data_IF_964514069039
#
_entry.id   IF_964514069039
#
_cell.length_a   1.000
_cell.length_b   1.000
_cell.length_c   1.000
_cell.angle_alpha   90.00
_cell.angle_beta   90.00
_cell.angle_gamma   90.00
#
_symmetry.space_group_name_H-M   'P 1'
#
loop_
_entity.id
_entity.type
_entity.pdbx_description
1 polymer ?
#
# COMPACT_ATOMS: atom_id res chain seq x y z
N UNK A 1 -1.52 0.82 -16.76
CA UNK A 1 -2.84 0.33 -15.76
C UNK A 1 -3.57 1.81 -15.21
N UNK A 2 -4.72 1.61 -14.94
CA UNK A 2 -5.22 3.16 -14.33
C UNK A 2 -4.53 2.57 -12.86
N UNK A 3 -4.86 4.12 -11.88
CA UNK A 3 -4.79 4.04 -10.78
C UNK A 3 -6.02 3.83 -10.30
N UNK A 4 -6.07 3.06 -9.34
CA UNK A 4 -7.40 3.29 -8.62
C UNK A 4 -6.46 3.91 -7.12
N UNK A 5 -7.94 4.90 -6.49
CA UNK A 5 -8.04 5.40 -5.25
C UNK A 5 -8.64 4.33 -4.39
N UNK A 6 -7.49 4.67 -3.34
CA UNK A 6 -7.59 3.96 -1.86
C UNK A 6 -8.94 3.61 -1.67
N UNK A 7 -9.82 4.24 -1.30
CA UNK A 7 -11.20 4.29 -1.00
C UNK A 7 -11.93 3.32 -2.02
N UNK A 8 -11.55 3.52 -3.22
CA UNK A 8 -12.29 2.61 -4.13
C UNK A 8 -11.90 1.50 -4.23
N UNK A 9 -10.90 1.02 -3.59
CA UNK A 9 -10.54 -0.85 -3.24
C UNK A 9 -11.31 -1.50 -2.73
N UNK A 10 -11.81 -0.82 -1.48
CA UNK A 10 -13.29 -1.95 -1.14
C UNK A 10 -14.45 -2.62 -1.81
N UNK A 11 -14.29 -1.82 -3.22
CA UNK A 11 -14.86 -2.34 -4.20
C UNK A 11 -14.53 -3.63 -5.62
N UNK A 12 -13.39 -3.49 -5.40
CA UNK A 12 -12.24 -4.25 -5.99
C UNK A 12 -11.79 -5.59 -5.86
N UNK A 13 -12.54 -6.33 -4.69
CA UNK A 13 -12.08 -7.61 -4.15
C UNK A 13 -11.31 -8.31 -4.84
N UNK A 14 -10.87 -9.33 -5.10
CA UNK A 14 -9.84 -10.10 -5.70
C UNK A 14 -9.89 -9.64 -7.57
N UNK A 15 -9.16 -8.16 -7.53
CA UNK A 15 -9.00 -7.80 -8.61
C UNK A 15 -7.37 -7.05 -8.70
N UNK A 16 -6.82 -6.97 -9.32
CA UNK A 16 -5.52 -6.39 -9.42
C UNK A 16 -5.47 -4.88 -10.02
N UNK A 17 -5.10 -4.35 -8.67
CA UNK A 17 -5.22 -2.97 -9.13
C UNK A 17 -3.71 -1.90 -8.73
N UNK A 18 -3.97 -0.70 -9.38
CA UNK A 18 -2.34 0.52 -8.80
C UNK A 18 -2.42 1.29 -8.16
N UNK A 19 -2.14 1.60 -7.16
CA UNK A 19 -2.70 2.97 -6.25
C UNK A 19 -1.47 3.75 -5.89
N UNK A 20 -1.50 4.64 -5.73
CA UNK A 20 -0.06 5.73 -5.32
C UNK A 20 -0.68 6.55 -4.21
N UNK A 21 0.59 6.45 -3.06
CA UNK A 21 0.30 7.49 -1.81
C UNK A 21 1.70 7.46 -1.43
N UNK A 22 1.61 8.02 0.06
CA UNK A 22 2.80 7.53 0.79
C UNK A 22 3.10 6.90 2.30
N UNK A 23 3.76 6.41 2.79
CA UNK A 23 4.03 5.27 3.69
C UNK A 23 3.86 6.28 4.77
N UNK A 24 2.56 5.71 5.94
CA UNK A 24 2.37 6.50 7.23
C UNK A 24 2.67 5.49 7.94
N UNK A 25 3.21 4.52 8.38
CA UNK A 25 3.99 3.52 9.23
C UNK A 25 3.98 2.39 8.34
N UNK A 26 4.68 1.38 8.65
CA UNK A 26 5.53 0.10 8.38
C UNK A 26 5.47 -0.81 9.99
N UNK A 27 5.20 -1.76 9.56
CA UNK A 27 4.96 -3.13 10.89
C UNK A 27 5.64 -4.10 10.61
N UNK A 28 7.21 -4.53 11.04
CA UNK A 28 7.92 -5.50 10.23
C UNK A 28 7.42 -6.83 11.48
N UNK A 29 6.95 -8.25 10.96
CA UNK A 29 6.46 -9.34 11.41
C UNK A 29 6.97 -10.37 10.83
N UNK A 30 8.36 -10.62 11.07
CA UNK A 30 8.81 -11.86 10.41
C UNK A 30 8.93 -11.78 9.21
N UNK A 31 8.46 -12.64 8.46
CA UNK A 31 8.49 -12.51 7.18
C UNK A 31 7.47 -12.01 6.06
N UNK A 32 6.75 -11.11 6.96
CA UNK A 32 5.80 -10.34 6.10
C UNK A 32 5.94 -8.59 6.93
N UNK A 33 5.58 -7.60 6.13
CA UNK A 33 5.80 -6.38 6.26
C UNK A 33 4.73 -5.97 5.96
N UNK A 34 3.98 -5.19 6.75
CA UNK A 34 2.74 -4.44 6.74
C UNK A 34 2.92 -3.10 6.64
N UNK A 35 2.42 -2.18 5.33
CA UNK A 35 2.86 -0.69 5.18
C UNK A 35 1.45 -0.17 5.27
N UNK A 36 0.75 0.83 5.81
CA UNK A 36 -0.17 1.64 5.91
C UNK A 36 -0.18 2.57 4.93
N UNK A 37 -0.15 2.99 3.84
CA UNK A 37 -0.48 4.17 2.62
C UNK A 37 -1.44 4.67 2.31
N UNK A 38 -1.39 5.72 2.19
CA UNK A 38 -2.59 6.74 2.35
C UNK A 38 -2.32 7.94 1.14
N UNK A 39 -3.19 8.18 0.60
CA UNK A 39 -3.84 8.62 -0.85
C UNK A 39 -4.57 9.91 0.08
N UNK A 40 -5.00 10.72 -0.70
CA UNK A 40 -6.09 11.91 -0.59
C UNK A 40 -7.91 11.27 -0.13
N UNK A 41 -7.66 10.26 -0.22
CA UNK A 41 -9.22 9.35 -0.61
C UNK A 41 -8.94 8.20 1.03
N UNK A 42 -7.90 7.90 1.22
CA UNK A 42 -7.65 6.98 2.18
C UNK A 42 -6.27 6.47 2.84
N UNK A 43 -6.84 5.60 3.68
CA UNK A 43 -5.47 4.29 3.79
C UNK A 43 -5.47 3.06 3.08
N UNK A 44 -5.15 2.19 2.62
CA UNK A 44 -4.91 0.63 2.85
C UNK A 44 -3.56 0.03 3.49
N UNK A 45 -4.18 -0.81 3.95
CA UNK A 45 -3.00 -1.98 4.36
C UNK A 45 -2.47 -2.44 3.09
N UNK A 46 -1.03 -2.83 3.10
CA UNK A 46 -0.29 -3.10 2.10
C UNK A 46 0.37 -4.08 2.39
N UNK A 47 0.50 -5.48 2.05
CA UNK A 47 1.18 -6.82 2.57
C UNK A 47 2.30 -7.28 2.01
N UNK A 48 3.92 -7.32 2.20
CA UNK A 48 4.89 -7.85 1.50
C UNK A 48 5.28 -9.02 2.28
N UNK A 49 4.94 -10.43 1.58
CA UNK A 49 5.58 -11.53 2.25
C UNK A 49 6.56 -12.38 1.45
N UNK A 50 7.74 -12.70 2.86
CA UNK A 50 8.95 -12.85 1.83
C UNK A 50 8.53 -14.06 1.25
N UNK A 51 7.48 -15.15 1.65
CA UNK A 51 7.63 -16.37 0.95
C UNK A 51 7.09 -16.33 -0.35
N UNK A 52 6.14 -14.77 -1.18
CA UNK A 52 6.49 -15.16 -2.47
C UNK A 52 7.20 -14.75 -2.91
N UNK A 53 7.44 -13.30 -2.37
CA UNK A 53 8.85 -12.85 -3.65
C UNK A 53 9.90 -12.21 -2.50
N UNK A 54 11.48 -12.52 -2.34
CA UNK A 54 11.86 -12.58 -1.53
C UNK A 54 12.70 -10.88 -2.48
N UNK A 55 12.76 -10.52 -3.47
CA UNK A 55 13.32 -9.43 -3.99
C UNK A 55 12.12 -7.99 -3.59
N UNK A 56 11.08 -8.54 -3.57
CA UNK A 56 10.12 -7.41 -3.17
C UNK A 56 9.65 -7.22 -2.09
N UNK A 57 9.98 -8.30 -1.05
CA UNK A 57 9.99 -8.59 0.20
C UNK A 57 11.24 -7.43 0.86
N UNK A 58 12.51 -7.80 0.12
CA UNK A 58 13.85 -6.62 0.53
C UNK A 58 13.75 -5.56 -0.35
N UNK A 59 12.94 -5.17 -1.21
CA UNK A 59 12.75 -3.47 -1.45
C UNK A 59 11.66 -3.18 -0.42
N UNK A 60 10.69 -3.70 0.19
CA UNK A 60 9.78 -3.10 0.85
C UNK A 60 10.35 -2.74 2.49
N UNK A 61 11.58 -3.47 2.35
CA UNK A 61 12.56 -3.55 3.64
C UNK A 61 12.93 -2.26 3.90
N UNK A 62 13.19 -1.70 2.94
CA UNK A 62 14.04 -0.31 3.17
C UNK A 62 12.79 1.02 2.81
N UNK A 63 11.56 0.50 2.97
CA UNK A 63 10.41 1.82 2.85
C UNK A 63 10.50 2.48 4.17
N UNK A 64 10.42 3.75 4.47
CA UNK A 64 10.08 4.68 5.27
C UNK A 64 9.01 5.45 5.44
N UNK A 65 8.54 6.11 6.65
CA UNK A 65 7.57 7.28 6.71
C UNK A 65 8.01 8.22 5.76
N UNK A 66 6.90 8.42 5.12
CA UNK A 66 6.59 9.69 3.97
C UNK A 66 7.69 9.60 2.59
N UNK A 67 7.85 8.33 2.78
CA UNK A 67 8.42 7.81 1.46
C UNK A 67 6.53 7.92 0.52
N UNK A 68 7.21 8.11 -0.53
CA UNK A 68 6.07 8.22 -1.90
C UNK A 68 5.91 7.26 -2.95
N UNK A 69 5.35 6.42 -2.78
CA UNK A 69 5.18 4.80 -3.26
C UNK A 69 4.00 4.43 -4.78
N UNK A 70 4.60 3.81 -5.54
CA UNK A 70 3.45 2.87 -6.38
C UNK A 70 3.43 1.88 -6.28
N UNK A 71 2.10 1.15 -5.91
CA UNK A 71 2.19 -0.27 -5.07
C UNK A 71 1.13 -0.85 -6.81
N UNK A 72 1.26 -1.89 -7.37
CA UNK A 72 0.44 -3.08 -7.96
C UNK A 72 0.31 -3.94 -7.18
N UNK A 73 -0.73 -4.46 -6.99
CA UNK A 73 -0.75 -5.98 -5.89
C UNK A 73 -2.84 -6.16 -6.09
N UNK A 74 -3.22 -7.34 -5.92
CA UNK A 74 -4.32 -7.82 -5.37
C UNK A 74 -5.14 -7.43 -4.53
N UNK A 75 -5.85 -7.04 -4.36
CA UNK A 75 -7.10 -6.42 -2.99
C UNK A 75 -7.19 -7.91 -2.31
N UNK A 76 -7.04 -8.03 -1.17
CA UNK A 76 -7.88 -9.27 -0.69
C UNK A 76 -8.76 -8.88 0.80
N UNK A 77 -9.12 -10.11 1.36
CA UNK A 77 -10.00 -9.72 2.83
C UNK A 77 -9.18 -9.63 3.42
N UNK A 78 -8.77 -8.76 4.78
CA UNK A 78 -7.93 -8.92 5.58
C UNK A 78 -8.32 -10.35 6.09
N UNK A 79 -7.63 -11.02 6.90
CA UNK A 79 -7.61 -12.39 7.75
C UNK A 79 -8.95 -11.24 9.22
N UNK A 80 -9.23 -12.55 9.51
CA UNK A 80 -10.31 -12.01 11.53
C UNK A 80 -9.68 -11.13 12.14
N UNK A 81 -8.15 -11.73 12.56
CA UNK A 81 -7.59 -11.15 13.24
C UNK A 81 -7.26 -9.37 12.84
N UNK A 82 -7.07 -9.33 11.61
CA UNK A 82 -6.28 -8.20 11.01
C UNK A 82 -7.48 -7.20 10.81
N UNK A 83 -8.81 -7.09 10.85
CA UNK A 83 -9.59 -6.27 10.49
C UNK A 83 -9.93 -5.43 11.41
N UNK A 84 -10.09 -4.57 10.88
CA UNK A 84 -9.85 -2.68 11.55
C UNK A 84 -10.88 -1.86 11.08
N UNK A 85 -12.39 -2.32 11.88
CA UNK A 85 -13.80 -1.54 11.41
C UNK A 85 -13.29 0.30 11.87
N UNK A 86 -12.31 0.56 12.17
CA UNK A 86 -12.10 2.50 11.86
C UNK A 86 -11.89 2.93 11.27
N UNK A 87 -11.54 1.65 10.04
CA UNK A 87 -11.21 2.44 8.63
C UNK A 87 -12.21 2.06 7.63
N UNK A 88 -12.14 2.87 6.68
CA UNK A 88 -13.27 2.72 5.94
C UNK A 88 -12.80 1.44 4.67
N UNK A 89 -11.09 1.29 4.47
CA UNK A 89 -10.75 0.35 4.22
C UNK A 89 -10.73 -1.37 5.04
N UNK A 90 -10.71 -1.11 6.07
CA UNK A 90 -9.86 -1.96 7.09
C UNK A 90 -10.58 -3.28 6.94
N UNK A 91 -11.16 -3.81 6.03
CA UNK A 91 -11.48 -5.35 5.89
C UNK A 91 -11.04 -5.71 4.82
N UNK A 92 -10.35 -5.01 3.99
CA UNK A 92 -9.38 -5.39 2.80
C UNK A 92 -7.87 -4.96 2.88
N UNK A 93 -7.08 -5.82 1.96
CA UNK A 93 -5.65 -5.53 2.03
C UNK A 93 -5.10 -4.89 0.40
N UNK A 94 -3.95 -4.85 0.39
CA UNK A 94 -3.63 -5.21 -0.92
C UNK A 94 -2.58 -6.08 -0.48
N UNK A 95 -2.35 -7.26 -1.64
CA UNK A 95 -1.18 -8.16 -1.53
C UNK A 95 -0.47 -7.46 -2.37
N UNK A 96 1.16 -7.42 -2.60
CA UNK A 96 1.82 -6.16 -3.39
C UNK A 96 2.49 -7.14 -4.29
N UNK A 97 1.73 -6.59 -5.36
CA UNK A 97 3.24 -7.53 -6.45
C UNK A 97 4.08 -6.77 -6.93
N UNK A 98 3.89 -5.57 -7.34
CA UNK A 98 5.21 -4.74 -7.37
C UNK A 98 5.25 -3.36 -6.78
N UNK A 99 6.18 -2.68 -6.63
CA UNK A 99 6.87 -1.93 -5.76
C UNK A 99 7.74 -0.71 -6.83
N UNK A 100 7.19 0.38 -6.81
CA UNK A 100 8.17 1.99 -7.13
C UNK A 100 8.22 3.20 -6.36
N UNK A 101 9.46 2.77 -5.59
CA UNK A 101 9.34 4.57 -4.92
C UNK A 101 9.28 5.76 -6.20
N UNK A 102 8.93 6.58 -5.71
CA UNK A 102 8.55 7.52 -6.50
C UNK A 102 9.17 8.60 -5.44
N UNK A 103 8.89 8.97 -4.32
CA UNK A 103 10.40 9.74 -3.82
C UNK A 103 10.32 9.76 -2.38
N UNK A 104 11.36 9.77 -2.29
CA UNK A 104 12.05 9.24 -0.32
C UNK A 104 11.88 11.00 0.06
N UNK A 105 11.81 12.08 -0.28
CA UNK A 105 11.20 13.65 0.51
C UNK A 105 9.89 13.37 1.17
N UNK A 106 10.09 14.08 2.22
CA UNK A 106 9.03 14.65 3.09
C UNK A 106 8.02 15.73 2.09
N UNK A 107 8.77 16.40 1.24
CA UNK A 107 7.72 17.22 0.44
C UNK A 107 7.80 16.22 -0.86
N UNK A 108 6.42 16.24 -1.21
CA UNK A 108 6.47 15.38 -2.60
C UNK A 108 6.73 16.58 -3.76
N UNK A 109 7.00 16.21 -5.07
CA UNK A 109 7.33 16.69 -6.00
C UNK A 109 6.01 17.03 -6.24
N UNK A 110 5.55 18.63 -6.86
CA UNK A 110 4.11 18.91 -7.35
C UNK A 110 3.06 18.12 -8.40
N UNK A 111 4.15 17.39 -8.89
CA UNK A 111 3.18 16.71 -10.11
C UNK A 111 2.69 15.22 -9.07
N UNK A 112 3.68 14.57 -8.20
CA UNK A 112 3.30 13.76 -7.18
C UNK A 112 2.00 14.22 -6.43
N UNK A 113 2.22 15.08 -6.21
CA UNK A 113 0.68 15.84 -5.21
C UNK A 113 -0.33 15.80 -5.87
N UNK A 114 -0.24 16.26 -7.36
CA UNK A 114 -1.69 16.17 -8.20
C UNK A 114 -2.21 14.74 -8.12
N UNK A 115 -1.23 14.11 -8.25
CA UNK A 115 -1.42 12.35 -8.11
C UNK A 115 -2.15 11.85 -6.90
N UNK A 116 -1.63 11.83 -5.89
CA UNK A 116 -1.83 11.40 -4.13
C UNK A 116 -2.84 12.66 -3.48
N UNK A 117 -2.39 13.89 -3.86
CA UNK A 117 -3.13 14.96 -2.63
C UNK A 117 -4.63 15.35 -3.41
#
# INVERSE_FOLDING_TARGET
>A
MKRTWIIDTTKKLDEKVEIKGWVQTRRDHGKLIFIDVRDRSGIIQAVFWAGRDKELFKQASKLRSEYVVKLEGVVQARGEKQINDDLPTGRVELAVTKLEILNTSETPVFEIEKAIF
#
